data_IF_301469686584
#
_entry.id   IF_301469686584
#
_cell.length_a   1.000
_cell.length_b   1.000
_cell.length_c   1.000
_cell.angle_alpha   90.00
_cell.angle_beta   90.00
_cell.angle_gamma   90.00
#
_symmetry.space_group_name_H-M   'P 1'
#
loop_
_entity.id
_entity.type
_entity.pdbx_description
1 polymer ?
#
# COMPACT_ATOMS: atom_id res chain seq x y z
N UNK A 1 2.84 30.53 -16.94
CA UNK A 1 3.15 29.69 -15.58
C UNK A 1 3.27 28.05 -15.84
N UNK A 2 4.13 27.34 -15.63
CA UNK A 2 4.28 26.39 -15.95
C UNK A 2 2.79 25.16 -15.44
N UNK A 3 2.37 24.12 -16.33
CA UNK A 3 1.55 23.70 -15.51
C UNK A 3 1.32 22.57 -14.38
N UNK A 4 1.08 22.96 -12.99
CA UNK A 4 0.91 21.77 -11.68
C UNK A 4 0.88 20.39 -12.59
N UNK A 5 2.31 19.77 -11.96
CA UNK A 5 1.95 18.42 -12.35
C UNK A 5 1.10 16.92 -11.26
N UNK A 6 0.81 16.79 -11.40
CA UNK A 6 0.14 15.32 -10.58
C UNK A 6 0.90 14.35 -9.53
N UNK A 7 1.49 14.32 -8.20
CA UNK A 7 2.00 13.40 -7.87
C UNK A 7 0.89 12.58 -7.15
N UNK A 8 0.61 11.39 -7.79
CA UNK A 8 -0.11 10.63 -7.61
C UNK A 8 0.05 9.53 -6.61
N UNK A 9 -0.35 9.22 -4.96
CA UNK A 9 0.23 8.40 -3.98
C UNK A 9 -0.79 7.43 -4.00
N UNK A 10 -0.62 6.59 -4.14
CA UNK A 10 -1.44 4.75 -3.43
C UNK A 10 -1.35 4.71 -2.20
N UNK A 11 -2.25 4.10 -1.42
CA UNK A 11 -1.59 3.72 -0.20
C UNK A 11 -2.93 1.95 0.07
N UNK A 12 -2.86 1.89 1.12
CA UNK A 12 -3.37 0.27 1.43
C UNK A 12 -5.15 0.90 2.06
N UNK A 13 -4.80 1.61 2.84
CA UNK A 13 -6.27 2.02 3.18
C UNK A 13 -7.08 3.15 3.52
N UNK A 14 -7.90 3.53 4.00
CA UNK A 14 -8.65 5.04 4.04
C UNK A 14 -7.83 5.79 4.79
N UNK A 15 -7.82 5.24 6.44
CA UNK A 15 -7.03 6.06 7.35
C UNK A 15 -5.48 6.58 6.61
N UNK A 16 -4.97 5.41 6.22
CA UNK A 16 -3.66 6.05 6.11
C UNK A 16 -3.73 7.28 4.43
N UNK A 17 -5.05 7.13 3.75
CA UNK A 17 -4.93 8.07 2.88
C UNK A 17 -5.42 9.24 3.73
N UNK A 18 -6.07 9.64 4.79
CA UNK A 18 -6.39 10.58 5.67
C UNK A 18 -4.61 11.28 6.43
N UNK A 19 -3.80 10.31 6.92
CA UNK A 19 -3.17 10.38 7.59
C UNK A 19 -1.89 11.16 6.84
N UNK A 20 -1.91 10.44 5.55
CA UNK A 20 -0.39 10.81 4.81
C UNK A 20 -0.90 11.78 3.63
N UNK A 21 -2.30 11.97 3.50
CA UNK A 21 -2.75 12.99 3.04
C UNK A 21 -2.39 14.78 3.27
N UNK A 22 -2.47 14.72 4.71
CA UNK A 22 -2.31 16.21 5.60
C UNK A 22 -1.05 16.40 5.50
N UNK A 23 0.01 15.15 5.77
CA UNK A 23 1.80 15.49 5.84
C UNK A 23 1.63 15.26 4.40
N UNK A 24 1.76 15.01 3.30
CA UNK A 24 2.41 14.87 2.00
C UNK A 24 2.05 16.13 1.40
N UNK A 25 0.56 16.64 1.72
CA UNK A 25 0.23 18.36 1.30
C UNK A 25 0.93 18.86 2.13
N UNK A 26 1.71 19.09 3.51
CA UNK A 26 2.41 20.46 3.81
C UNK A 26 3.85 19.89 3.26
N UNK A 27 4.35 18.94 2.89
CA UNK A 27 5.82 18.39 2.67
C UNK A 27 6.18 19.15 1.13
N UNK A 28 5.15 18.84 0.11
CA UNK A 28 4.79 19.37 -1.21
C UNK A 28 4.58 20.82 -1.24
N UNK A 29 5.39 22.19 -2.09
CA UNK A 29 4.85 22.79 -2.63
C UNK A 29 3.33 22.79 -3.51
N UNK A 30 2.29 23.30 -3.09
CA UNK A 30 1.20 23.07 -3.83
C UNK A 30 1.22 24.18 -4.67
N UNK A 31 2.30 24.96 -5.08
CA UNK A 31 2.32 25.87 -6.16
C UNK A 31 2.91 25.67 -7.05
N UNK A 32 3.68 24.21 -6.91
CA UNK A 32 4.86 23.23 -7.95
C UNK A 32 3.67 22.24 -8.47
N UNK A 33 3.20 21.14 -7.58
CA UNK A 33 2.52 19.99 -7.54
C UNK A 33 1.10 20.18 -7.28
N UNK A 34 0.29 19.37 -7.22
CA UNK A 34 -0.74 18.94 -6.95
C UNK A 34 -0.75 17.41 -6.44
N UNK A 35 -0.53 17.14 -4.78
CA UNK A 35 -0.70 16.10 -4.77
C UNK A 35 -2.21 14.96 -4.30
N UNK A 36 -2.14 13.76 -5.22
CA UNK A 36 -3.41 13.20 -4.74
C UNK A 36 -3.28 11.97 -4.13
N UNK A 37 -3.43 11.61 -3.29
CA UNK A 37 -3.38 10.55 -2.55
C UNK A 37 -5.17 9.35 -2.77
N UNK A 38 -4.87 8.17 -2.54
CA UNK A 38 -5.94 7.43 -3.23
C UNK A 38 -5.65 6.01 -2.65
N UNK A 39 -6.71 5.03 -1.71
CA UNK A 39 -6.48 3.96 -0.89
C UNK A 39 -7.32 2.73 -2.12
N UNK A 40 -6.18 1.96 -2.45
CA UNK A 40 -6.12 0.89 -3.14
C UNK A 40 -5.95 -0.32 -2.63
N UNK A 41 -5.72 -1.28 -1.82
CA UNK A 41 -5.65 -2.62 -1.51
C UNK A 41 -5.39 -3.26 -2.47
N UNK A 42 -4.32 -3.16 -3.58
CA UNK A 42 -4.20 -4.54 -4.37
C UNK A 42 -3.69 -5.28 -4.49
N UNK A 43 -2.82 -5.38 -3.51
CA UNK A 43 -1.64 -6.83 -3.27
C UNK A 43 -2.74 -7.84 -2.59
N UNK A 44 -3.51 -7.57 -1.87
CA UNK A 44 -4.30 -8.73 -1.36
C UNK A 44 -5.23 -9.34 -2.63
N UNK A 45 -5.87 -8.76 -3.50
CA UNK A 45 -7.32 -8.87 -4.19
C UNK A 45 -6.80 -10.19 -4.56
N UNK A 46 -8.25 -10.95 -4.55
CA UNK A 46 -7.85 -12.00 -5.04
C UNK A 46 -7.85 -12.82 -6.35
N UNK A 47 -7.90 -11.62 -7.34
CA UNK A 47 -7.75 -11.75 -8.70
C UNK A 47 -6.33 -11.67 -9.54
N UNK A 48 -5.94 -11.20 -8.14
CA UNK A 48 -4.46 -10.14 -8.70
C UNK A 48 -2.89 -10.93 -8.18
N UNK A 49 -2.01 -10.85 -9.06
CA UNK A 49 -0.66 -11.63 -9.14
C UNK A 49 0.09 -11.24 -9.53
N UNK A 50 1.02 -11.95 -9.50
CA UNK A 50 2.95 -10.93 -9.75
C UNK A 50 2.77 -10.89 -11.38
N UNK A 51 1.91 -11.43 -12.49
CA UNK A 51 1.37 -11.40 -13.81
C UNK A 51 0.50 -9.85 -14.04
N UNK A 52 0.07 -9.43 -13.72
CA UNK A 52 -1.21 -8.48 -13.70
C UNK A 52 -1.23 -7.34 -12.82
N UNK A 53 -0.15 -7.10 -11.58
CA UNK A 53 -0.26 -6.26 -10.79
C UNK A 53 -0.02 -5.09 -10.96
N UNK A 54 0.83 -4.91 -11.94
CA UNK A 54 1.61 -3.98 -12.73
C UNK A 54 0.56 -2.97 -13.45
N UNK A 55 -0.16 -3.96 -14.38
CA UNK A 55 -1.59 -3.84 -14.91
C UNK A 55 -2.66 -2.89 -14.46
N UNK A 56 -2.70 -3.68 -13.17
CA UNK A 56 -3.61 -3.22 -12.13
C UNK A 56 -3.42 -2.06 -11.53
N UNK A 57 -2.45 -1.38 -10.84
CA UNK A 57 -1.72 -0.39 -10.90
C UNK A 57 -2.11 0.62 -11.73
N UNK A 58 -2.02 0.93 -12.81
CA UNK A 58 -2.13 0.85 -14.13
C UNK A 58 -3.12 1.56 -14.65
N UNK A 59 -4.41 0.84 -14.14
CA UNK A 59 -5.77 0.80 -14.17
C UNK A 59 -6.35 2.18 -12.89
N UNK A 60 -5.69 1.50 -11.99
CA UNK A 60 -6.47 2.63 -10.95
C UNK A 60 -6.02 4.50 -11.43
N UNK A 61 -4.56 4.30 -12.15
CA UNK A 61 -3.99 5.75 -12.45
C UNK A 61 -4.76 6.25 -13.54
N UNK A 62 -5.28 5.36 -14.36
CA UNK A 62 -6.14 5.70 -15.60
C UNK A 62 -7.55 5.94 -15.17
N UNK A 63 -7.96 5.13 -14.24
CA UNK A 63 -9.52 5.52 -13.94
C UNK A 63 -9.61 6.90 -13.14
N UNK A 64 -8.32 7.26 -12.34
CA UNK A 64 -8.79 8.80 -11.75
C UNK A 64 -8.11 9.80 -12.88
N UNK A 65 -7.48 9.48 -13.41
CA UNK A 65 -7.18 10.17 -15.03
C UNK A 65 -8.34 10.95 -15.67
N UNK A 66 -8.80 9.63 -16.14
CA UNK A 66 -10.32 9.69 -16.83
C UNK A 66 -9.77 10.42 -18.46
N UNK A 67 -10.65 11.62 -18.52
CA UNK A 67 -10.96 12.15 -20.00
C UNK A 67 -9.90 13.35 -19.73
N UNK A 68 -9.82 13.61 -18.34
CA UNK A 68 -8.79 15.18 -18.10
C UNK A 68 -7.29 14.78 -18.09
N UNK A 69 -6.89 14.27 -17.44
CA UNK A 69 -5.69 14.16 -17.47
C UNK A 69 -4.56 12.65 -18.29
N UNK A 70 -3.67 13.13 -18.95
CA UNK A 70 -2.55 12.12 -19.36
C UNK A 70 -1.51 11.96 -18.73
N UNK A 71 -0.87 10.96 -18.97
CA UNK A 71 0.74 10.73 -18.48
C UNK A 71 1.89 12.05 -18.19
N UNK A 72 1.37 12.42 -19.39
CA UNK A 72 2.23 13.66 -19.15
C UNK A 72 2.41 14.71 -18.08
N UNK A 73 0.88 14.63 -17.66
CA UNK A 73 0.54 15.42 -16.59
C UNK A 73 0.51 14.97 -15.05
N UNK A 74 1.01 13.84 -14.87
CA UNK A 74 1.82 13.19 -13.66
C UNK A 74 3.45 13.48 -13.61
N UNK A 75 3.80 13.77 -12.51
CA UNK A 75 5.15 14.04 -12.01
C UNK A 75 5.47 12.43 -11.93
N UNK A 76 4.71 11.57 -10.90
CA UNK A 76 5.29 10.61 -10.51
C UNK A 76 4.35 10.02 -9.88
N UNK A 77 4.02 8.66 -9.53
CA UNK A 77 3.20 7.53 -9.02
C UNK A 77 3.94 7.08 -7.63
N UNK A 78 3.59 7.52 -6.41
CA UNK A 78 4.28 6.69 -5.13
C UNK A 78 2.73 5.53 -4.81
N UNK A 79 3.54 4.49 -4.13
CA UNK A 79 3.03 3.44 -3.81
C UNK A 79 3.29 3.24 -2.47
N UNK A 80 2.83 3.31 -1.20
CA UNK A 80 3.18 3.19 0.08
C UNK A 80 2.20 1.71 -0.14
N UNK A 81 2.73 0.67 0.97
CA UNK A 81 1.77 -0.80 0.71
C UNK A 81 2.50 -1.29 2.27
N UNK A 82 1.76 -2.11 3.02
CA UNK A 82 2.01 -2.42 4.03
C UNK A 82 2.54 -3.77 3.75
N UNK A 83 3.67 -4.53 4.41
CA UNK A 83 4.41 -6.11 4.05
C UNK A 83 3.55 -6.81 4.83
N UNK A 84 2.90 -6.58 5.51
CA UNK A 84 2.09 -7.37 6.69
C UNK A 84 2.41 -8.55 6.58
N UNK A 85 4.17 -8.95 6.83
CA UNK A 85 4.40 -9.96 7.56
C UNK A 85 4.66 -11.10 6.51
N UNK A 86 4.21 -10.38 4.93
CA UNK A 86 4.33 -10.90 3.61
C UNK A 86 5.88 -11.96 3.41
N UNK A 87 6.92 -11.60 4.23
CA UNK A 87 8.32 -11.84 3.80
C UNK A 87 8.70 -12.81 5.11
N UNK A 88 7.83 -12.76 6.57
CA UNK A 88 7.96 -13.72 7.58
C UNK A 88 8.55 -15.21 6.87
N UNK A 89 8.99 -16.10 7.22
CA UNK A 89 9.34 -17.07 6.85
C UNK A 89 8.09 -18.13 7.31
N UNK A 90 7.90 -19.76 6.38
CA UNK A 90 6.22 -19.93 6.77
C UNK A 90 6.19 -20.95 8.33
N UNK A 91 7.47 -21.07 8.49
CA UNK A 91 8.16 -21.84 9.89
C UNK A 91 7.72 -20.85 11.50
N UNK A 92 7.43 -19.80 10.87
CA UNK A 92 6.96 -18.35 11.63
C UNK A 92 5.65 -18.12 11.76
N UNK A 93 4.53 -18.78 10.54
CA UNK A 93 3.49 -19.10 11.15
C UNK A 93 2.64 -19.95 11.71
N UNK A 94 2.23 -19.30 12.96
CA UNK A 94 1.86 -20.23 14.08
C UNK A 94 0.13 -20.33 13.96
N UNK A 95 -0.44 -21.75 14.13
CA UNK A 95 -1.78 -21.99 13.96
C UNK A 95 -2.18 -21.49 15.97
N UNK A 96 -3.11 -20.29 15.89
CA UNK A 96 -3.62 -20.62 17.20
C UNK A 96 -5.39 -20.25 17.08
N UNK A 97 -5.69 -21.20 17.60
CA UNK A 97 -7.33 -21.38 17.37
C UNK A 97 -7.94 -20.46 18.44
N UNK A 98 -6.94 -19.53 18.81
CA UNK A 98 -7.73 -18.67 20.04
C UNK A 98 -7.30 -16.83 18.87
N UNK A 99 -6.94 -16.74 17.87
CA UNK A 99 -6.44 -15.86 17.15
C UNK A 99 -7.50 -15.35 16.07
N UNK A 100 -8.85 -14.40 16.12
CA UNK A 100 -10.10 -14.39 15.85
C UNK A 100 -9.61 -13.79 14.11
N UNK A 101 -8.20 -12.77 14.26
CA UNK A 101 -7.77 -12.17 13.06
C UNK A 101 -6.67 -12.64 13.45
N UNK A 102 -5.81 -12.51 12.28
CA UNK A 102 -4.14 -12.39 12.37
C UNK A 102 -3.32 -11.53 13.29
N UNK A 103 -2.64 -12.42 14.21
CA UNK A 103 -1.93 -11.55 15.35
C UNK A 103 -0.42 -11.15 15.01
N UNK A 104 0.50 -10.04 14.61
CA UNK A 104 1.66 -10.19 14.30
C UNK A 104 2.45 -9.64 15.88
N UNK A 105 3.41 -10.41 15.13
CA UNK A 105 4.36 -9.62 16.51
C UNK A 105 5.78 -9.64 15.76
N UNK A 106 7.18 -9.21 16.23
CA UNK A 106 8.63 -8.96 16.05
C UNK A 106 8.84 -10.25 14.83
N UNK A 107 8.25 -11.56 15.66
CA UNK A 107 9.26 -13.00 15.13
C UNK A 107 8.22 -13.81 14.45
N UNK A 108 6.81 -13.59 14.35
CA UNK A 108 6.18 -14.87 14.15
C UNK A 108 4.41 -13.91 13.99
N UNK A 109 3.33 -14.79 13.48
CA UNK A 109 2.01 -14.57 12.80
C UNK A 109 1.46 -15.82 13.21
N UNK A 110 0.48 -15.62 14.67
CA UNK A 110 -0.59 -16.33 14.74
C UNK A 110 -1.90 -16.21 14.47
N UNK A 111 -2.35 -17.33 13.75
CA UNK A 111 -3.80 -17.61 13.03
C UNK A 111 -4.43 -18.46 13.39
N UNK A 112 -6.02 -18.47 13.03
CA UNK A 112 -6.51 -19.89 13.36
C UNK A 112 -6.31 -20.79 11.64
N UNK A 113 -5.97 -20.32 10.83
CA UNK A 113 -5.73 -20.70 9.24
C UNK A 113 -4.06 -20.25 8.71
N UNK A 114 -3.02 -21.18 9.35
CA UNK A 114 -1.90 -21.25 8.69
C UNK A 114 -1.90 -20.86 6.90
N UNK A 115 -2.41 -22.23 6.93
CA UNK A 115 -2.22 -22.08 4.84
C UNK A 115 -3.08 -20.95 4.04
N UNK A 116 -3.78 -20.20 4.95
CA UNK A 116 -4.33 -19.14 4.17
C UNK A 116 -3.69 -18.20 3.95
N UNK A 117 -2.99 -17.46 5.41
CA UNK A 117 -1.72 -16.94 5.67
C UNK A 117 -0.44 -16.91 4.89
N UNK A 118 0.26 -18.50 4.67
CA UNK A 118 1.02 -18.70 4.17
C UNK A 118 0.69 -18.08 2.40
N UNK A 119 -0.05 -18.39 1.83
CA UNK A 119 -0.77 -18.67 0.47
C UNK A 119 -0.92 -17.17 0.08
N UNK A 120 -1.39 -16.04 1.23
CA UNK A 120 -0.93 -14.59 1.29
C UNK A 120 -0.22 -13.82 1.08
N UNK A 121 0.74 -14.51 1.97
CA UNK A 121 1.99 -13.59 1.93
C UNK A 121 3.19 -14.37 0.82
N UNK A 122 2.77 -15.64 0.42
CA UNK A 122 3.29 -16.27 -0.60
C UNK A 122 2.76 -14.88 -1.96
N UNK A 123 1.73 -14.80 -2.45
CA UNK A 123 1.13 -13.63 -3.37
C UNK A 123 1.75 -12.36 -3.26
N UNK A 124 1.38 -11.81 -1.77
CA UNK A 124 1.37 -10.40 -1.89
C UNK A 124 3.42 -10.71 -1.74
N UNK A 125 4.02 -11.46 -1.41
CA UNK A 125 5.86 -11.25 -1.65
C UNK A 125 6.02 -11.40 -3.23
N UNK A 126 5.46 -12.53 -3.83
CA UNK A 126 5.58 -11.93 -5.25
C UNK A 126 5.13 -11.14 -6.32
N UNK A 127 4.01 -10.18 -5.71
CA UNK A 127 3.27 -8.82 -6.45
C UNK A 127 4.41 -7.84 -6.41
N UNK A 128 4.75 -7.38 -4.64
CA UNK A 128 5.63 -6.67 -4.18
C UNK A 128 7.15 -7.07 -4.50
N UNK A 129 7.26 -8.08 -4.77
CA UNK A 129 8.86 -8.51 -5.85
C UNK A 129 8.79 -7.72 -7.28
N UNK A 130 7.39 -7.99 -8.21
CA UNK A 130 7.43 -7.33 -9.01
C UNK A 130 7.17 -5.72 -9.55
N UNK A 131 6.25 -5.18 -8.42
CA UNK A 131 6.26 -3.78 -8.16
C UNK A 131 7.62 -3.36 -8.08
N UNK A 132 7.94 -3.83 -7.55
CA UNK A 132 9.66 -2.79 -6.48
C UNK A 132 10.59 -3.10 -8.18
N UNK A 133 10.19 -4.12 -9.35
CA UNK A 133 11.42 -3.93 -9.92
C UNK A 133 10.57 -3.12 -11.55
N UNK A 134 9.46 -2.44 -10.94
CA UNK A 134 9.03 -1.55 -11.96
C UNK A 134 9.54 0.15 -11.79
N UNK A 135 10.16 0.61 -12.92
CA UNK A 135 10.54 2.08 -13.02
C UNK A 135 9.18 2.70 -12.78
N UNK A 136 8.53 2.18 -14.08
CA UNK A 136 7.01 2.58 -14.74
C UNK A 136 6.16 2.43 -14.97
N UNK A 137 5.03 2.65 -14.59
CA UNK A 137 3.24 2.20 -14.57
C UNK A 137 3.00 3.25 -15.48
N UNK A 138 2.00 3.09 -16.89
CA UNK A 138 1.30 3.83 -17.81
C UNK A 138 2.06 5.12 -18.26
N UNK A 139 3.26 4.72 -18.19
CA UNK A 139 4.29 6.14 -19.16
C UNK A 139 5.15 7.07 -17.74
N UNK A 140 4.41 6.52 -16.69
CA UNK A 140 4.68 7.31 -15.67
C UNK A 140 5.90 6.98 -14.52
N UNK A 141 6.76 7.96 -14.64
CA UNK A 141 7.79 7.31 -12.79
C UNK A 141 6.78 6.48 -12.10
N UNK A 142 7.27 5.05 -11.76
CA UNK A 142 7.04 4.75 -10.46
C UNK A 142 7.42 4.64 -9.28
N UNK A 143 7.80 4.23 -8.25
CA UNK A 143 8.14 4.11 -6.95
C UNK A 143 7.63 3.52 -5.93
N UNK A 144 7.99 1.89 -5.22
CA UNK A 144 6.89 1.50 -4.21
C UNK A 144 7.85 1.95 -2.95
N UNK A 145 7.40 2.46 -1.56
CA UNK A 145 7.99 2.01 -0.23
C UNK A 145 7.12 0.99 0.35
N UNK A 146 8.03 0.61 1.34
CA UNK A 146 6.97 -0.78 2.56
C UNK A 146 6.84 0.02 3.94
N UNK A 147 6.08 -0.34 4.43
CA UNK A 147 6.02 -0.02 5.89
C UNK A 147 6.06 -1.54 6.55
N UNK A 148 6.90 -1.89 7.45
CA UNK A 148 7.48 -3.24 7.91
C UNK A 148 6.42 -3.97 8.35
N UNK A 149 5.40 -3.88 8.51
CA UNK A 149 3.82 -4.40 8.96
C UNK A 149 3.08 -3.73 8.72
N UNK A 150 2.45 -2.14 9.40
CA UNK A 150 1.31 -1.60 8.33
C UNK A 150 2.10 -0.23 8.87
N UNK A 151 1.08 1.15 8.72
CA UNK A 151 1.16 2.32 8.72
C UNK A 151 1.75 2.51 10.34
N UNK A 152 0.34 1.98 10.87
CA UNK A 152 0.51 1.92 12.80
C UNK A 152 1.46 1.88 13.08
N UNK A 153 2.10 0.49 12.85
CA UNK A 153 3.18 0.41 13.30
C UNK A 153 4.50 1.47 12.91
N UNK A 154 4.98 1.81 11.67
CA UNK A 154 5.79 2.59 11.47
C UNK A 154 4.89 4.24 12.14
N UNK A 155 4.10 4.61 12.10
CA UNK A 155 4.30 5.86 12.69
C UNK A 155 4.19 5.62 14.15
N UNK A 156 3.05 4.89 15.10
CA UNK A 156 3.19 5.10 16.43
C UNK A 156 3.41 3.36 17.18
N UNK A 157 4.30 2.65 15.99
CA UNK A 157 4.65 1.35 17.33
C UNK A 157 3.75 0.36 18.05
N UNK A 158 2.42 0.55 17.18
CA UNK A 158 1.42 -0.86 17.16
C UNK A 158 1.17 -1.37 16.01
N UNK A 159 1.24 -2.82 16.24
CA UNK A 159 1.04 -4.15 15.46
C UNK A 159 -0.18 -4.41 15.12
N UNK A 160 -1.25 -4.22 16.56
CA UNK A 160 -2.23 -4.95 16.34
C UNK A 160 -3.42 -3.92 16.24
N UNK A 161 -3.53 -3.01 15.95
CA UNK A 161 -4.57 -1.68 15.92
C UNK A 161 -5.98 -2.70 15.99
N UNK A 162 -6.87 -1.91 16.59
CA UNK A 162 -8.35 -2.04 16.17
C UNK A 162 -8.30 -0.95 15.42
N UNK A 163 -9.88 -1.35 14.89
CA UNK A 163 -10.16 -0.05 14.07
C UNK A 163 -10.53 1.29 14.38
N UNK A 164 -11.30 1.01 15.61
CA UNK A 164 -11.66 2.25 16.53
C UNK A 164 -10.10 2.96 16.88
N UNK A 165 -9.09 1.84 17.10
CA UNK A 165 -7.82 2.75 17.51
C UNK A 165 -7.31 3.43 16.14
N UNK A 166 -7.23 2.95 14.93
CA UNK A 166 -6.65 3.27 14.03
C UNK A 166 -7.30 4.60 13.49
N UNK A 167 -9.33 4.82 13.90
CA UNK A 167 -9.90 6.38 13.25
C UNK A 167 -9.22 6.92 14.66
N UNK A 168 -8.64 6.41 15.63
CA UNK A 168 -8.21 7.59 16.58
C UNK A 168 -6.87 8.38 16.24
N UNK A 169 -6.47 7.33 15.40
CA UNK A 169 -4.81 7.69 15.25
C UNK A 169 -4.49 8.45 14.21
N UNK A 170 -5.42 8.59 13.17
CA UNK A 170 -5.58 9.25 11.88
C UNK A 170 -6.28 10.68 12.10
N UNK A 171 -6.74 10.81 13.54
CA UNK A 171 -6.64 12.69 13.66
C UNK A 171 -5.69 13.24 14.51
#
# INVERSE_FOLDING_TARGET
>A
MPRKKIVFVIVEGPSDEEALGVLLNRIYDSKAVYVQVMHCDITTELDVNAGNVVAKIGDVVKQYAGRAFKPGDFSRIIHITDMDGAFIPDDAVMEDAAAVKPLYSATEIRTQRKSGIENRNQRKRECLNRLSAASQIWGVPYQIYYMSCNLDHALYGKLNSTDDEKEADAF
#
